data_IF_720761916975
#
_entry.id   IF_720761916975
#
_cell.length_a   1.000
_cell.length_b   1.000
_cell.length_c   1.000
_cell.angle_alpha   90.00
_cell.angle_beta   90.00
_cell.angle_gamma   90.00
#
_symmetry.space_group_name_H-M   'P 1'
#
loop_
_entity.id
_entity.type
_entity.pdbx_description
1 polymer ?
#
# COMPACT_ATOMS: atom_id res chain seq x y z
N UNK A 1 9.16 -2.04 -32.46
CA UNK A 1 9.62 -2.37 -31.70
C UNK A 1 8.91 -1.40 -30.26
N UNK A 2 8.94 -2.83 -29.29
CA UNK A 2 8.09 -2.03 -28.22
C UNK A 2 8.95 -1.42 -27.19
N UNK A 3 8.39 -0.42 -26.89
CA UNK A 3 9.00 0.32 -25.41
C UNK A 3 8.53 -0.29 -24.42
N UNK A 4 8.76 -0.37 -23.07
CA UNK A 4 8.21 -0.92 -22.09
C UNK A 4 7.77 -0.06 -21.51
N UNK A 5 6.58 0.38 -20.55
CA UNK A 5 6.62 1.50 -20.28
C UNK A 5 6.40 1.25 -18.81
N UNK A 6 7.38 2.57 -17.48
CA UNK A 6 7.36 1.64 -16.30
C UNK A 6 6.40 1.47 -15.82
N UNK A 7 5.64 0.91 -14.56
CA UNK A 7 4.19 0.16 -14.08
C UNK A 7 4.48 0.86 -12.47
N UNK A 8 3.67 1.76 -12.51
CA UNK A 8 3.76 2.46 -10.95
C UNK A 8 2.67 1.72 -9.68
N UNK A 9 2.42 1.53 -8.96
CA UNK A 9 2.17 0.70 -7.74
C UNK A 9 2.04 1.73 -7.10
N UNK A 10 0.82 1.71 -5.39
CA UNK A 10 1.25 2.28 -4.61
C UNK A 10 0.97 1.23 -3.53
N UNK A 11 1.24 0.94 -2.70
CA UNK A 11 1.12 0.21 -0.98
C UNK A 11 0.86 1.75 0.16
N UNK A 12 -0.46 1.85 0.19
CA UNK A 12 -0.72 2.25 1.75
C UNK A 12 -0.60 1.27 2.78
N UNK A 13 0.47 1.93 4.07
CA UNK A 13 0.31 0.78 5.25
C UNK A 13 -0.21 1.72 6.25
N UNK A 14 -1.35 1.18 6.81
CA UNK A 14 -2.46 1.85 7.47
C UNK A 14 -1.54 1.58 9.24
N UNK A 15 -0.69 2.59 9.85
CA UNK A 15 -0.14 3.04 10.71
C UNK A 15 -1.06 3.28 12.04
N UNK A 16 -1.94 3.27 12.17
CA UNK A 16 -3.44 3.11 13.02
C UNK A 16 -2.43 2.35 14.23
N UNK A 17 -2.91 3.05 15.91
CA UNK A 17 -2.41 2.74 17.01
C UNK A 17 -2.86 0.82 17.03
N UNK A 18 -3.85 0.39 15.79
CA UNK A 18 -4.45 -1.20 16.16
C UNK A 18 -3.53 -2.15 15.09
N UNK A 19 -2.47 -1.61 14.50
CA UNK A 19 -1.91 -2.13 13.41
C UNK A 19 -1.08 -2.48 14.57
N UNK A 20 -0.42 -3.68 14.24
CA UNK A 20 0.95 -4.49 14.49
C UNK A 20 2.13 -4.14 13.50
N UNK A 21 2.92 -3.45 14.15
CA UNK A 21 4.71 -3.55 13.59
C UNK A 21 4.90 -4.45 12.82
N UNK A 22 4.93 -5.73 13.63
CA UNK A 22 5.97 -6.63 13.35
C UNK A 22 5.19 -7.27 12.01
N UNK A 23 3.94 -7.61 12.27
CA UNK A 23 2.94 -7.81 10.89
C UNK A 23 3.27 -7.26 9.74
N UNK A 24 3.24 -5.97 9.88
CA UNK A 24 3.26 -4.97 8.61
C UNK A 24 4.74 -4.96 7.96
N UNK A 25 5.91 -5.56 8.79
CA UNK A 25 7.12 -5.79 8.34
C UNK A 25 7.42 -6.86 7.90
N UNK A 26 6.45 -8.07 8.45
CA UNK A 26 6.18 -9.08 7.17
C UNK A 26 5.61 -9.37 6.15
N UNK A 27 4.02 -8.31 5.82
CA UNK A 27 3.69 -8.12 4.78
C UNK A 27 4.66 -7.47 3.74
N UNK A 28 5.82 -6.76 4.41
CA UNK A 28 6.25 -5.59 3.12
C UNK A 28 7.24 -6.55 2.78
N UNK A 29 8.45 -7.86 3.72
CA UNK A 29 9.01 -8.71 3.28
C UNK A 29 8.34 -9.78 2.17
N UNK A 30 6.95 -10.30 2.62
CA UNK A 30 6.68 -11.28 1.81
C UNK A 30 5.97 -10.49 0.30
N UNK A 31 5.89 -9.24 0.68
CA UNK A 31 5.52 -8.36 -1.24
C UNK A 31 6.69 -8.62 -1.79
N UNK A 32 7.97 -8.14 -1.04
CA UNK A 32 9.30 -8.36 -1.81
C UNK A 32 10.03 -9.16 -2.56
N UNK A 33 9.68 -10.21 -1.95
CA UNK A 33 10.01 -11.89 -2.08
C UNK A 33 9.26 -12.07 -3.02
N UNK A 34 7.70 -11.76 -3.45
CA UNK A 34 6.95 -11.96 -4.66
C UNK A 34 7.71 -11.40 -5.71
N UNK A 35 8.06 -10.01 -5.78
CA UNK A 35 8.96 -9.44 -6.81
C UNK A 35 9.72 -9.21 -7.14
N UNK A 36 10.35 -10.44 -5.95
CA UNK A 36 11.74 -10.59 -6.63
C UNK A 36 12.03 -11.92 -7.44
N UNK A 37 10.87 -12.52 -6.78
CA UNK A 37 10.75 -13.61 -7.79
C UNK A 37 10.39 -13.82 -9.03
N UNK A 38 10.27 -12.09 -9.75
CA UNK A 38 9.73 -12.27 -10.82
C UNK A 38 10.38 -10.71 -11.25
N UNK A 39 11.68 -11.14 -11.45
CA UNK A 39 13.00 -10.05 -12.32
C UNK A 39 12.97 -9.41 -13.08
N UNK A 40 12.06 -9.61 -14.15
CA UNK A 40 11.18 -8.02 -15.04
C UNK A 40 10.51 -7.41 -14.20
N UNK A 41 9.48 -7.88 -13.12
CA UNK A 41 8.90 -6.53 -12.91
C UNK A 41 9.82 -5.29 -11.73
N UNK A 42 10.90 -6.18 -11.45
CA UNK A 42 11.39 -4.63 -10.70
C UNK A 42 12.08 -3.66 -11.86
N UNK A 43 12.50 -4.34 -12.72
CA UNK A 43 13.16 -3.37 -13.98
C UNK A 43 12.33 -2.58 -14.65
N UNK A 44 10.84 -2.86 -14.83
CA UNK A 44 10.12 -1.31 -15.10
C UNK A 44 9.15 -1.03 -13.93
N UNK A 45 8.70 -1.43 -13.24
CA UNK A 45 8.20 -0.96 -11.98
C UNK A 45 8.54 0.01 -10.65
N UNK A 46 7.60 0.79 -10.39
CA UNK A 46 8.27 1.98 -9.44
C UNK A 46 7.26 1.48 -8.27
N UNK A 47 7.33 1.79 -7.02
CA UNK A 47 6.61 1.35 -5.49
C UNK A 47 6.76 2.43 -4.95
N UNK A 48 5.72 3.21 -4.73
CA UNK A 48 5.37 3.86 -3.48
C UNK A 48 5.00 3.51 -2.67
N UNK A 49 5.78 3.65 -1.02
CA UNK A 49 4.88 3.07 0.14
C UNK A 49 4.84 3.93 0.82
N UNK A 50 3.30 4.37 1.11
CA UNK A 50 2.56 5.15 2.03
C UNK A 50 2.43 4.64 3.44
N UNK A 51 2.81 5.74 4.46
CA UNK A 51 2.21 5.72 5.89
C UNK A 51 1.42 6.37 6.36
N UNK A 52 0.20 5.73 6.82
CA UNK A 52 -1.24 6.85 6.69
C UNK A 52 -1.93 6.20 8.23
N UNK A 53 -2.02 7.36 9.26
CA UNK A 53 -2.94 6.48 10.18
C UNK A 53 -4.10 8.09 9.88
N UNK A 54 -4.12 8.84 10.58
CA UNK A 54 -5.36 9.96 9.96
C UNK A 54 -5.10 11.34 8.93
N UNK A 55 -3.52 11.18 8.85
CA UNK A 55 -2.62 11.66 7.51
C UNK A 55 -1.63 10.79 7.15
N UNK A 56 -1.10 10.99 6.19
CA UNK A 56 0.05 10.65 5.28
C UNK A 56 0.96 11.03 5.88
N UNK A 57 1.96 9.87 6.76
CA UNK A 57 2.93 10.30 7.43
C UNK A 57 4.53 10.16 6.86
N UNK A 58 4.43 9.49 5.60
CA UNK A 58 5.67 9.32 4.84
C UNK A 58 5.34 8.56 3.82
N UNK A 59 6.00 9.08 2.49
CA UNK A 59 5.86 8.78 1.39
C UNK A 59 7.42 8.01 0.94
N UNK A 60 7.66 7.01 0.68
CA UNK A 60 8.99 6.20 0.28
C UNK A 60 9.10 5.66 -1.27
N UNK A 61 9.64 6.21 -2.40
CA UNK A 61 9.78 5.79 -3.39
C UNK A 61 10.81 4.72 -4.05
N UNK A 62 10.26 3.41 -4.04
CA UNK A 62 11.13 2.06 -4.42
C UNK A 62 11.21 1.85 -5.73
N UNK A 63 12.51 2.08 -6.30
CA UNK A 63 12.48 1.44 -7.93
C UNK A 63 13.74 0.06 -8.17
N UNK A 64 13.76 -0.60 -7.57
CA UNK A 64 14.52 -1.49 -7.47
C UNK A 64 14.99 -2.75 -5.84
N UNK A 65 15.02 -3.78 -6.04
CA UNK A 65 15.26 -4.49 -5.07
C UNK A 65 16.43 -3.64 -4.01
N UNK A 66 17.25 -3.34 -4.03
CA UNK A 66 18.32 -2.89 -3.25
C UNK A 66 17.73 -1.58 -2.26
N UNK A 67 16.73 -0.67 -2.69
CA UNK A 67 16.23 -0.04 -2.66
C UNK A 67 14.74 -0.31 -1.72
N UNK A 68 14.11 -1.48 -1.87
CA UNK A 68 13.39 -2.09 -0.68
C UNK A 68 14.16 -2.76 0.15
N UNK A 69 15.28 -3.37 0.22
CA UNK A 69 15.91 -3.64 1.13
C UNK A 69 16.03 -3.01 2.08
N UNK A 70 16.84 -1.82 1.72
CA UNK A 70 17.32 -0.46 2.56
C UNK A 70 15.87 -0.21 3.36
N UNK A 71 14.86 -0.23 2.78
CA UNK A 71 13.57 0.24 3.12
C UNK A 71 13.15 -0.79 4.36
N UNK A 72 13.12 -1.76 3.77
CA UNK A 72 12.94 -2.66 5.34
C UNK A 72 13.90 -3.00 6.12
N UNK A 73 14.73 -3.03 6.06
CA UNK A 73 15.94 -2.87 7.21
C UNK A 73 15.69 -1.55 8.08
N UNK A 74 15.48 -0.42 7.41
CA UNK A 74 15.48 0.75 8.59
C UNK A 74 14.04 0.96 8.72
N UNK A 75 13.03 0.10 8.52
CA UNK A 75 11.56 0.40 8.57
C UNK A 75 11.00 0.49 10.13
N UNK A 76 10.27 1.92 10.08
CA UNK A 76 10.10 2.40 11.27
C UNK A 76 8.33 2.51 11.05
N UNK A 77 7.26 2.24 12.02
CA UNK A 77 5.97 2.28 12.14
C UNK A 77 5.85 4.07 12.43
N UNK A 78 5.42 5.18 11.37
CA UNK A 78 5.57 6.44 11.57
C UNK A 78 3.65 6.43 12.14
N UNK A 79 2.87 6.68 12.95
CA UNK A 79 1.36 7.55 13.22
C UNK A 79 1.32 6.73 14.62
N UNK A 80 0.50 6.10 14.73
CA UNK A 80 -0.22 5.65 15.73
C UNK A 80 -1.82 6.35 16.55
N UNK A 81 -2.27 6.98 15.44
CA UNK A 81 -3.57 7.66 15.94
C UNK A 81 -4.91 7.21 15.02
N UNK A 82 -5.62 7.80 14.93
CA UNK A 82 -6.85 7.48 14.75
C UNK A 82 -6.81 6.73 13.12
N UNK A 83 -7.69 6.30 12.25
CA UNK A 83 -7.56 5.84 11.14
C UNK A 83 -8.88 6.25 9.94
N UNK A 84 -8.26 6.98 8.85
CA UNK A 84 -8.94 7.58 7.74
C UNK A 84 -8.37 7.38 6.56
N UNK A 85 -8.71 6.89 5.87
CA UNK A 85 -8.07 6.61 4.42
C UNK A 85 -8.42 7.49 3.54
N UNK A 86 -8.82 8.38 3.59
CA UNK A 86 -9.51 9.57 2.52
C UNK A 86 -8.22 10.46 2.40
N UNK A 87 -6.93 10.92 3.72
CA UNK A 87 -6.31 11.53 3.04
C UNK A 87 -4.84 10.95 1.93
N UNK A 88 -4.88 9.06 2.16
CA UNK A 88 -3.78 8.77 1.50
C UNK A 88 -4.68 8.92 -0.17
N UNK A 89 -6.06 8.76 -0.02
CA UNK A 89 -6.44 8.81 -1.99
C UNK A 89 -5.99 10.14 -2.23
N UNK A 90 -6.20 11.28 -1.66
CA UNK A 90 -6.30 12.72 -2.06
C UNK A 90 -4.69 13.01 -1.48
N UNK A 91 -3.83 12.73 -1.57
CA UNK A 91 -2.02 12.23 -1.65
C UNK A 91 -1.92 11.86 -2.94
N UNK A 92 -2.74 10.68 -3.00
CA UNK A 92 -2.05 10.26 -4.19
C UNK A 92 -2.92 10.90 -5.75
N UNK A 93 -3.87 11.26 -5.73
CA UNK A 93 -4.70 11.95 -6.44
C UNK A 93 -3.86 13.31 -6.85
N UNK A 94 -2.86 13.91 -5.81
CA UNK A 94 -2.32 14.94 -5.80
C UNK A 94 -0.60 14.72 -7.02
N UNK A 95 -0.51 13.58 -6.33
CA UNK A 95 0.79 12.76 -7.26
C UNK A 95 0.22 12.66 -8.83
N UNK A 96 -0.72 12.06 -8.83
CA UNK A 96 -0.78 11.98 -10.45
C UNK A 96 -1.40 13.38 -11.28
N UNK A 97 -1.95 14.79 -10.24
CA UNK A 97 -2.50 15.75 -10.68
C UNK A 97 -0.91 16.58 -10.89
N UNK A 98 0.01 16.19 -10.01
CA UNK A 98 1.17 17.25 -10.62
C UNK A 98 2.31 16.44 -11.26
N UNK A 99 1.98 15.66 -11.73
CA UNK A 99 2.86 14.13 -12.92
C UNK A 99 4.01 13.43 -12.04
N UNK A 100 3.78 13.05 -10.59
CA UNK A 100 4.34 12.55 -9.96
C UNK A 100 4.60 11.27 -10.44
N UNK A 101 3.21 10.74 -10.69
CA UNK A 101 2.66 9.79 -10.96
C UNK A 101 1.53 9.88 -12.03
N UNK A 102 2.13 8.36 -13.13
CA UNK A 102 2.06 8.93 -14.62
C UNK A 102 0.97 7.79 -15.21
N UNK A 103 0.89 6.99 -14.73
CA UNK A 103 0.52 5.40 -15.17
C UNK A 103 0.63 4.93 -13.68
N UNK A 104 -0.77 5.28 -12.68
CA UNK A 104 -0.72 4.15 -11.51
C UNK A 104 -1.56 3.08 -11.77
N UNK A 105 -0.60 1.61 -11.87
CA UNK A 105 -1.26 0.38 -11.77
C UNK A 105 -2.23 0.21 -11.50
N UNK A 106 -2.14 0.24 -9.96
CA UNK A 106 -3.15 -0.37 -8.51
C UNK A 106 -2.14 0.63 -7.57
N UNK A 107 -3.26 0.57 -6.60
CA UNK A 107 -2.69 0.78 -4.86
C UNK A 107 -3.45 -0.31 -4.09
N UNK A 108 -2.52 -0.94 -3.52
CA UNK A 108 -3.15 -1.71 -2.35
C UNK A 108 -2.78 -1.14 -0.71
N UNK A 109 -4.15 -0.97 -0.19
CA UNK A 109 -4.17 -0.53 1.04
C UNK A 109 -4.08 -1.97 2.17
N UNK A 110 -3.27 -1.58 2.91
CA UNK A 110 -3.29 -2.73 4.08
C UNK A 110 -3.41 -2.02 5.05
N UNK A 111 -4.58 -2.50 6.01
CA UNK A 111 -5.11 -2.09 7.12
C UNK A 111 -6.46 -3.21 7.56
N UNK A 112 -6.56 -3.05 9.26
CA UNK A 112 -7.77 -3.71 9.68
C UNK A 112 -9.08 -3.09 9.41
N UNK A 113 -9.49 -2.55 8.87
CA UNK A 113 -10.47 -1.85 7.65
C UNK A 113 -11.35 -1.09 8.56
N UNK A 114 -11.06 -0.53 9.80
CA UNK A 114 -12.10 0.37 10.85
C UNK A 114 -11.66 1.63 10.78
N UNK A 115 -12.08 2.49 9.50
CA UNK A 115 -11.80 3.80 8.90
C UNK A 115 -12.63 4.06 8.27
N UNK A 116 -12.44 5.41 7.83
CA UNK A 116 -13.43 5.90 7.01
C UNK A 116 -12.71 6.24 4.99
N UNK A 117 -13.40 5.05 4.72
CA UNK A 117 -13.44 5.31 3.03
C UNK A 117 -13.95 6.72 2.68
N UNK A 118 -12.71 6.35 1.27
CA UNK A 118 -13.47 7.75 -0.63
C UNK A 118 -14.99 7.28 -0.08
N UNK A 119 -15.60 8.57 -0.44
CA UNK A 119 -17.48 8.22 -1.27
C UNK A 119 -17.19 8.08 -2.27
N UNK A 120 -15.93 8.36 -3.08
CA UNK A 120 -16.46 8.26 -4.69
C UNK A 120 -14.80 7.63 -4.82
N UNK A 121 -14.95 6.71 -5.76
CA UNK A 121 -14.84 5.45 -6.30
C UNK A 121 -13.23 6.21 -7.08
N UNK A 122 -12.03 5.64 -7.00
CA UNK A 122 -10.82 6.16 -7.66
C UNK A 122 -10.78 5.50 -8.80
N UNK A 123 -9.96 6.05 -9.54
CA UNK A 123 -9.84 6.00 -11.26
C UNK A 123 -8.82 5.24 -11.76
N UNK A 124 -8.04 4.31 -10.54
CA UNK A 124 -7.22 3.59 -10.48
C UNK A 124 -7.26 2.30 -9.53
N UNK A 125 -6.88 1.39 -10.59
CA UNK A 125 -7.44 0.14 -9.76
C UNK A 125 -7.20 0.03 -8.09
N UNK A 126 -8.07 -0.53 -7.49
CA UNK A 126 -7.94 -0.41 -5.93
C UNK A 126 -8.55 -1.75 -5.33
N UNK A 127 -7.71 -2.43 -4.34
CA UNK A 127 -7.67 -3.03 -3.04
C UNK A 127 -7.10 -2.80 -1.86
N UNK A 128 -8.52 -3.53 -0.98
CA UNK A 128 -8.09 -2.87 0.65
C UNK A 128 -7.45 -4.65 1.05
N UNK A 129 -6.44 -4.92 1.82
CA UNK A 129 -5.77 -6.07 1.92
C UNK A 129 -6.06 -6.18 3.78
N UNK A 130 -7.43 -6.80 4.35
CA UNK A 130 -7.92 -6.57 5.25
C UNK A 130 -7.22 -7.45 6.46
N UNK A 131 -6.58 -7.18 7.35
CA UNK A 131 -6.43 -7.97 8.36
C UNK A 131 -7.83 -8.78 9.21
N UNK A 132 -7.72 -9.71 9.87
CA UNK A 132 -9.07 -10.28 10.75
C UNK A 132 -10.00 -9.18 11.19
N UNK A 133 -11.54 -9.70 11.24
CA UNK A 133 -12.44 -9.08 12.15
C UNK A 133 -12.78 -7.43 11.36
N UNK A 134 -12.54 -7.53 10.35
CA UNK A 134 -12.32 -6.20 9.75
C UNK A 134 -14.14 -6.29 9.01
N UNK A 135 -14.83 -4.94 9.61
CA UNK A 135 -16.25 -4.50 8.71
C UNK A 135 -16.37 -4.31 7.67
N UNK A 136 -17.10 -5.90 7.05
CA UNK A 136 -16.83 -6.10 5.59
C UNK A 136 -18.41 -5.52 5.18
N UNK A 137 -19.18 -4.58 6.08
CA UNK A 137 -20.79 -3.96 5.56
C UNK A 137 -19.94 -2.40 4.86
N UNK A 138 -18.97 -1.80 5.99
CA UNK A 138 -18.39 -0.78 6.07
C UNK A 138 -17.87 -0.67 4.16
N UNK A 139 -17.07 -1.81 4.05
CA UNK A 139 -16.26 -1.61 2.27
C UNK A 139 -17.04 -1.21 1.24
N UNK A 140 -16.74 -0.04 0.77
CA UNK A 140 -17.31 0.09 -0.95
C UNK A 140 -17.47 -0.88 -1.58
N UNK A 141 -18.24 -1.25 -2.75
CA UNK A 141 -18.30 -2.14 -3.44
C UNK A 141 -17.41 -2.01 -4.36
N UNK A 142 -17.35 -0.81 -4.90
CA UNK A 142 -16.00 -0.28 -5.76
C UNK A 142 -14.10 -1.05 -5.59
N UNK A 143 -14.18 -1.11 -3.98
CA UNK A 143 -12.96 -1.86 -3.52
C UNK A 143 -12.87 -3.56 -3.75
N UNK A 144 -11.87 -4.08 -4.48
CA UNK A 144 -11.57 -5.03 -4.74
C UNK A 144 -11.08 -5.44 -2.69
N UNK A 145 -11.37 -7.00 -2.29
CA UNK A 145 -11.34 -6.85 -0.81
C UNK A 145 -10.64 -7.70 -0.46
N UNK A 146 -9.35 -8.19 -0.20
CA UNK A 146 -8.59 -9.57 0.27
C UNK A 146 -8.47 -9.57 1.50
N UNK A 147 -8.26 -10.96 2.33
CA UNK A 147 -8.66 -11.02 3.82
C UNK A 147 -7.12 -11.55 4.13
N UNK A 148 -6.10 -11.09 4.85
CA UNK A 148 -4.95 -11.71 5.42
C UNK A 148 -5.71 -12.33 6.60
N UNK A 149 -4.93 -13.40 6.85
CA UNK A 149 -4.97 -14.58 7.39
C UNK A 149 -3.70 -14.37 8.54
N UNK A 150 -3.80 -13.80 9.54
CA UNK A 150 -2.40 -12.93 10.40
C UNK A 150 -1.50 -14.73 10.48
N UNK A 151 -2.20 -16.03 10.86
CA UNK A 151 -1.43 -16.94 10.92
C UNK A 151 -0.49 -17.45 9.64
N UNK A 152 -0.67 -17.34 8.18
CA UNK A 152 -0.12 -17.79 7.46
C UNK A 152 1.00 -16.74 6.75
N UNK A 153 1.24 -15.29 8.05
CA UNK A 153 1.91 -14.57 7.83
C UNK A 153 3.17 -14.38 8.58
N UNK A 154 2.68 -14.77 10.06
CA UNK A 154 3.90 -15.46 11.31
C UNK A 154 4.14 -16.79 11.86
N UNK A 155 4.02 -17.70 10.58
CA UNK A 155 4.72 -18.76 10.28
C UNK A 155 5.46 -19.26 9.42
#
# INVERSE_FOLDING_TARGET
>A
REVKKIREFVIVIDTSYSTSGELVEQFLRETANILHQSDSFFARSVIRVLQCDNVVRSDAKITGEQEMEAFLRDFTLLGGGGTDFRPAFSYVNDLLEQGELKELAGLLYFTDGKGRYPAKRPDYRTAFLFLEDYDEAAVPPWAMRLLLEKEEFLN
#
